data_IF_167811740277
#
_entry.id   IF_167811740277
#
_cell.length_a   1.000
_cell.length_b   1.000
_cell.length_c   1.000
_cell.angle_alpha   90.00
_cell.angle_beta   90.00
_cell.angle_gamma   90.00
#
_symmetry.space_group_name_H-M   'P 1'
#
loop_
_entity.id
_entity.type
_entity.pdbx_description
1 polymer ?
#
# COMPACT_ATOMS: atom_id res chain seq x y z
N UNK A 1 -23.18 -16.77 -5.61
CA UNK A 1 -21.91 -16.73 -4.57
C UNK A 1 -20.62 -16.82 -4.81
N UNK A 2 -20.08 -15.08 -5.19
CA UNK A 2 -19.03 -14.69 -5.81
C UNK A 2 -17.68 -15.52 -4.81
N UNK A 3 -16.99 -16.17 -5.41
CA UNK A 3 -16.15 -17.09 -4.57
C UNK A 3 -15.24 -15.77 -3.82
N UNK A 4 -14.67 -15.37 -2.69
CA UNK A 4 -13.83 -14.41 -2.22
C UNK A 4 -12.45 -15.15 -2.93
N UNK A 5 -11.91 -14.72 -3.67
CA UNK A 5 -10.56 -15.04 -4.27
C UNK A 5 -9.54 -14.00 -3.04
N UNK A 6 -9.46 -15.15 -1.95
CA UNK A 6 -8.33 -14.71 -0.87
C UNK A 6 -7.04 -14.71 -2.23
N UNK A 7 -6.58 -14.12 -3.08
CA UNK A 7 -4.99 -14.36 -3.99
C UNK A 7 -3.90 -14.38 -2.82
N UNK A 8 -3.18 -15.18 -2.78
CA UNK A 8 -1.71 -15.58 -2.04
C UNK A 8 -0.76 -14.59 -2.01
N UNK A 9 0.10 -14.47 -0.65
CA UNK A 9 1.08 -13.80 -0.44
C UNK A 9 2.11 -13.48 -1.86
N UNK A 10 2.28 -12.42 -2.43
CA UNK A 10 3.55 -12.57 -3.73
C UNK A 10 3.56 -11.03 -2.98
N UNK A 11 4.65 -11.03 -3.71
CA UNK A 11 5.87 -9.46 -3.26
C UNK A 11 5.46 -7.93 -4.54
N UNK A 12 4.21 -8.70 -5.50
CA UNK A 12 3.79 -8.06 -6.46
C UNK A 12 2.25 -8.37 -6.05
N UNK A 13 1.51 -7.03 -7.01
CA UNK A 13 -0.24 -7.63 -6.98
C UNK A 13 -0.27 -7.20 -8.18
N UNK A 14 -1.36 -7.98 -9.07
CA UNK A 14 -2.03 -8.05 -10.33
C UNK A 14 -3.01 -6.56 -10.00
N UNK A 15 -3.44 -6.01 -10.60
CA UNK A 15 -4.71 -5.22 -11.29
C UNK A 15 -6.25 -6.01 -11.68
N UNK A 16 -6.94 -5.65 -10.82
CA UNK A 16 -8.35 -6.53 -10.97
C UNK A 16 -8.87 -6.98 -12.98
N UNK A 17 -8.35 -5.99 -13.77
CA UNK A 17 -8.69 -6.06 -15.47
C UNK A 17 -7.39 -6.93 -15.32
N UNK A 18 -6.51 -7.04 -15.31
CA UNK A 18 -5.18 -8.07 -15.56
C UNK A 18 -4.15 -7.30 -16.53
N UNK A 19 -4.30 -6.00 -16.35
CA UNK A 19 -3.43 -5.08 -17.44
C UNK A 19 -2.34 -4.77 -17.05
N UNK A 20 -2.39 -4.49 -15.40
CA UNK A 20 -0.87 -3.96 -14.84
C UNK A 20 -0.63 -4.62 -13.51
N UNK A 21 0.75 -5.13 -13.59
CA UNK A 21 1.55 -5.73 -12.46
C UNK A 21 2.35 -4.83 -11.77
N UNK A 22 1.96 -4.47 -10.56
CA UNK A 22 2.51 -3.89 -9.38
C UNK A 22 3.89 -5.29 -8.83
N UNK A 23 5.00 -4.60 -8.63
CA UNK A 23 6.13 -5.59 -8.12
C UNK A 23 7.27 -5.07 -7.14
N UNK A 24 7.39 -5.63 -5.90
CA UNK A 24 8.76 -4.96 -4.89
C UNK A 24 9.77 -5.31 -5.76
N UNK A 25 10.84 -4.65 -6.28
CA UNK A 25 12.45 -4.88 -7.13
C UNK A 25 13.04 -4.41 -5.94
N UNK A 26 13.65 -5.66 -5.27
CA UNK A 26 14.67 -5.73 -4.16
C UNK A 26 15.77 -5.55 -5.08
N UNK A 27 16.26 -5.74 -6.25
CA UNK A 27 17.70 -5.20 -6.91
C UNK A 27 17.75 -3.95 -6.85
N UNK A 28 16.92 -3.10 -6.88
CA UNK A 28 16.88 -1.47 -6.89
C UNK A 28 15.92 -0.84 -5.94
N UNK A 29 15.41 -1.68 -4.88
CA UNK A 29 14.78 -1.31 -3.77
C UNK A 29 13.53 -0.46 -4.15
N UNK A 30 13.25 -0.33 -5.22
CA UNK A 30 11.80 0.26 -5.88
C UNK A 30 10.80 -0.68 -5.93
N UNK A 31 9.31 0.15 -6.17
CA UNK A 31 8.57 -0.67 -6.53
C UNK A 31 8.41 -0.30 -8.49
N UNK A 32 8.00 -1.19 -8.93
CA UNK A 32 7.92 -1.51 -10.51
C UNK A 32 6.80 -1.68 -10.84
N UNK A 33 5.85 -1.04 -11.96
CA UNK A 33 4.93 -1.03 -12.55
C UNK A 33 4.98 -1.99 -14.33
N UNK A 34 4.35 -2.82 -14.40
CA UNK A 34 4.66 -3.63 -15.87
C UNK A 34 3.22 -3.21 -16.09
N UNK A 35 3.12 -3.26 -17.81
CA UNK A 35 1.81 -3.81 -18.69
C UNK A 35 1.94 -4.66 -19.08
N UNK A 36 0.92 -5.66 -18.94
CA UNK A 36 0.70 -7.08 -18.95
C UNK A 36 -0.48 -7.01 -20.35
N UNK A 37 -0.15 -7.84 -21.36
CA UNK A 37 0.76 -8.86 -21.17
C UNK A 37 2.58 -8.28 -21.92
N UNK A 38 2.29 -6.82 -22.39
CA UNK A 38 4.05 -6.64 -23.04
C UNK A 38 4.64 -6.89 -22.16
N UNK A 39 5.12 -6.87 -20.82
CA UNK A 39 5.97 -7.11 -19.84
C UNK A 39 6.74 -5.21 -19.74
N UNK A 40 6.55 -4.65 -20.77
CA UNK A 40 6.94 -3.27 -20.40
C UNK A 40 6.95 -2.52 -19.25
N UNK A 41 8.01 -2.04 -18.71
CA UNK A 41 8.15 -1.16 -17.26
C UNK A 41 7.51 0.04 -17.68
N UNK A 42 6.52 0.08 -17.06
CA UNK A 42 5.59 1.42 -17.35
C UNK A 42 6.50 2.22 -16.00
N UNK A 43 6.54 2.40 -14.90
CA UNK A 43 6.91 3.04 -13.69
C UNK A 43 7.84 2.55 -12.68
N UNK A 44 8.69 3.11 -12.40
CA UNK A 44 9.24 2.62 -11.27
C UNK A 44 9.63 3.40 -9.68
N UNK A 45 8.98 3.29 -8.71
CA UNK A 45 8.68 4.55 -7.08
C UNK A 45 9.51 3.47 -6.40
N UNK A 46 10.87 4.77 -6.25
CA UNK A 46 11.91 5.07 -5.38
C UNK A 46 11.35 4.97 -4.13
N UNK A 47 11.39 4.24 -3.10
CA UNK A 47 11.01 4.53 -1.37
C UNK A 47 12.14 5.22 -1.20
N UNK A 48 11.79 6.20 0.35
CA UNK A 48 13.25 6.93 0.58
C UNK A 48 14.03 5.96 1.65
N UNK A 49 14.29 4.85 1.05
CA UNK A 49 14.63 3.68 1.99
C UNK A 49 15.76 3.33 1.08
N UNK A 50 16.91 3.24 1.82
CA UNK A 50 18.05 2.31 1.17
C UNK A 50 18.17 0.72 2.11
N UNK A 51 16.86 0.46 2.70
CA UNK A 51 17.09 -0.84 3.05
C UNK A 51 16.31 -1.88 2.25
N UNK A 52 16.83 -2.94 1.51
CA UNK A 52 16.45 -3.77 0.83
C UNK A 52 15.94 -5.01 1.94
N UNK A 53 15.10 -4.57 2.28
CA UNK A 53 13.76 -5.69 2.87
C UNK A 53 12.49 -5.93 1.66
N UNK A 54 12.00 -7.12 2.13
CA UNK A 54 10.83 -7.79 0.80
C UNK A 54 9.39 -6.84 1.57
N UNK A 55 9.10 -5.85 0.38
CA UNK A 55 7.83 -5.15 1.51
C UNK A 55 6.95 -5.51 0.30
N UNK A 56 5.34 -5.55 1.13
CA UNK A 56 4.27 -6.05 0.56
C UNK A 56 3.82 -4.60 0.17
N UNK A 57 3.36 -5.14 -1.44
CA UNK A 57 2.37 -3.66 -2.23
C UNK A 57 0.57 -4.68 -2.10
N UNK A 58 0.25 -3.31 -2.82
CA UNK A 58 -1.49 -3.49 -3.49
C UNK A 58 -2.04 -2.56 -4.01
N UNK A 59 -2.84 -3.00 -4.88
CA UNK A 59 -3.58 -2.44 -5.32
C UNK A 59 -4.86 -1.41 -4.91
N UNK A 60 -5.20 -0.14 -5.27
CA UNK A 60 -6.17 0.27 -4.20
C UNK A 60 -7.04 1.44 -5.66
N UNK A 61 -8.69 1.57 -5.40
CA UNK A 61 -9.04 2.19 -6.40
C UNK A 61 -8.78 1.73 -8.07
N UNK A 62 -9.31 0.67 -8.26
CA UNK A 62 -9.26 0.01 -9.55
C UNK A 62 -8.05 0.43 -10.09
N UNK A 63 -6.73 0.13 -9.32
CA UNK A 63 -5.53 0.00 -9.93
C UNK A 63 -4.84 1.24 -10.66
N UNK A 64 -5.48 2.59 -9.79
CA UNK A 64 -5.10 3.85 -10.18
C UNK A 64 -4.05 4.30 -8.91
N UNK A 65 -4.42 3.72 -7.82
CA UNK A 65 -3.52 4.06 -6.36
C UNK A 65 -3.02 2.75 -6.53
N UNK A 66 -1.19 2.67 -6.17
CA UNK A 66 -0.94 1.75 -5.18
C UNK A 66 -0.48 2.33 -3.56
N UNK A 67 -0.52 0.98 -2.83
CA UNK A 67 -0.29 1.35 -1.86
C UNK A 67 0.89 0.43 -1.30
N UNK A 68 1.77 0.79 -0.93
CA UNK A 68 3.35 0.14 -0.60
C UNK A 68 4.13 0.50 0.71
N UNK A 69 4.13 -1.07 1.61
CA UNK A 69 4.94 -0.69 2.51
C UNK A 69 6.70 0.02 2.59
N UNK A 70 6.82 0.31 3.74
CA UNK A 70 8.30 0.83 3.84
C UNK A 70 9.44 0.43 4.72
N UNK A 71 10.55 0.53 4.78
CA UNK A 71 11.15 -0.01 6.10
C UNK A 71 12.00 1.74 6.82
N UNK A 72 10.93 2.74 6.88
CA UNK A 72 11.01 4.12 7.29
C UNK A 72 9.74 4.48 7.94
N UNK A 73 8.82 3.48 8.89
CA UNK A 73 8.35 3.41 9.13
C UNK A 73 7.21 4.91 8.71
N UNK A 74 7.02 4.17 7.72
CA UNK A 74 5.97 5.04 6.65
C UNK A 74 5.20 3.90 5.35
N UNK A 75 3.87 4.25 5.22
CA UNK A 75 3.31 3.50 4.07
C UNK A 75 3.39 4.46 3.26
N UNK A 76 3.52 4.22 1.84
CA UNK A 76 3.45 4.90 0.68
C UNK A 76 2.08 4.44 -0.23
N UNK A 77 1.37 5.85 -0.18
CA UNK A 77 -0.03 5.44 -1.34
C UNK A 77 0.69 6.75 -2.78
N UNK A 78 0.64 5.86 -3.72
CA UNK A 78 1.12 6.27 -5.11
C UNK A 78 0.10 6.43 -5.97
N UNK A 79 -0.01 7.07 -6.65
CA UNK A 79 -0.56 7.55 -8.24
C UNK A 79 0.06 6.85 -9.34
N UNK A 80 -0.41 5.61 -9.67
CA UNK A 80 -0.21 4.44 -10.55
C UNK A 80 -0.01 5.70 -11.82
N UNK A 81 -0.37 6.08 -12.40
CA UNK A 81 -0.65 6.71 -13.85
C UNK A 81 0.69 7.74 -13.75
N UNK A 82 0.65 8.68 -12.93
CA UNK A 82 1.27 9.65 -13.16
C UNK A 82 3.26 9.62 -12.56
N UNK A 83 3.20 8.32 -11.62
CA UNK A 83 4.32 7.78 -10.96
C UNK A 83 4.48 8.74 -9.71
N UNK A 84 3.58 9.34 -9.02
CA UNK A 84 4.19 10.67 -8.06
C UNK A 84 3.44 9.57 -6.79
N UNK A 85 4.05 10.19 -5.61
CA UNK A 85 3.80 10.32 -4.32
C UNK A 85 2.63 11.39 -3.86
N UNK A 86 1.17 10.48 -3.39
CA UNK A 86 0.41 10.84 -3.03
C UNK A 86 0.40 11.11 -2.01
N UNK A 87 1.09 10.43 -1.13
CA UNK A 87 0.84 10.55 0.51
C UNK A 87 1.78 9.33 1.27
N UNK A 88 2.37 9.60 2.43
CA UNK A 88 3.51 9.08 3.33
C UNK A 88 2.23 8.95 4.58
N UNK A 89 1.96 7.43 4.88
CA UNK A 89 0.83 7.16 5.73
C UNK A 89 1.95 7.18 6.73
N UNK A 90 2.13 8.17 8.08
CA UNK A 90 3.39 7.68 9.14
C UNK A 90 2.82 6.82 10.25
N UNK A 91 3.65 6.09 10.95
CA UNK A 91 3.69 5.85 12.08
C UNK A 91 4.02 6.31 13.00
N UNK A 92 3.68 6.30 14.60
CA UNK A 92 4.35 6.27 15.81
C UNK A 92 5.77 5.74 15.85
N UNK A 93 5.91 4.80 15.48
CA UNK A 93 7.27 3.32 15.50
C UNK A 93 8.61 4.03 14.95
N UNK A 94 9.67 4.25 15.50
CA UNK A 94 10.74 4.36 14.75
C UNK A 94 11.85 3.72 14.29
N UNK A 95 12.70 3.76 13.27
CA UNK A 95 13.18 2.56 12.61
C UNK A 95 12.79 1.31 12.30
N UNK A 96 11.40 1.00 12.13
CA UNK A 96 10.73 0.04 11.79
C UNK A 96 10.06 -0.13 10.37
N UNK A 97 10.31 -1.73 10.54
CA UNK A 97 8.80 -1.92 9.05
C UNK A 97 8.05 -1.86 9.08
N UNK A 98 7.47 -1.48 8.15
CA UNK A 98 6.50 -1.30 7.92
C UNK A 98 5.27 -2.36 6.43
N UNK A 99 5.18 -3.38 6.79
CA UNK A 99 4.12 -4.01 5.48
C UNK A 99 2.54 -3.81 5.48
N UNK A 100 2.16 -3.49 4.32
CA UNK A 100 0.61 -3.45 4.25
C UNK A 100 0.17 -4.40 3.96
N UNK A 101 -0.39 -4.86 4.77
CA UNK A 101 -1.01 -6.63 5.22
C UNK A 101 -2.58 -6.67 4.49
N UNK A 102 -3.35 -5.51 4.07
CA UNK A 102 -4.58 -5.23 3.67
C UNK A 102 -5.02 -3.83 2.72
N UNK A 103 -5.92 -3.64 1.56
CA UNK A 103 -6.55 -2.48 1.23
C UNK A 103 -7.88 -3.16 0.87
N UNK A 104 -8.15 -1.65 1.11
CA UNK A 104 -9.94 -1.90 0.27
C UNK A 104 -10.22 -1.01 0.15
N UNK A 105 -10.77 -1.32 -1.03
CA UNK A 105 -12.55 0.15 -1.39
C UNK A 105 -13.82 -0.50 -1.04
N UNK A 106 -14.23 -0.03 0.50
CA UNK A 106 -15.50 -0.25 0.34
C UNK A 106 -16.39 0.65 -0.48
N UNK A 107 -17.78 0.36 -0.30
CA UNK A 107 -18.93 1.09 -0.23
C UNK A 107 -18.98 2.57 -0.04
N UNK A 108 -19.10 3.45 -0.71
CA UNK A 108 -19.14 5.14 -0.87
C UNK A 108 -17.84 5.66 -1.07
N UNK A 109 -16.63 4.60 -1.74
CA UNK A 109 -15.54 5.03 -2.24
C UNK A 109 -14.77 5.50 -0.77
N UNK A 110 -14.75 4.73 0.47
CA UNK A 110 -14.21 4.59 1.38
C UNK A 110 -13.35 3.72 1.28
N UNK A 111 -11.48 3.88 1.64
CA UNK A 111 -10.47 3.41 1.12
C UNK A 111 -10.10 2.96 2.71
N UNK A 112 -9.57 1.81 2.67
CA UNK A 112 -8.89 1.07 3.98
C UNK A 112 -7.28 0.58 3.66
N UNK A 113 -6.67 1.13 4.52
CA UNK A 113 -5.41 0.20 4.70
C UNK A 113 -4.98 -0.12 5.92
N UNK A 114 -4.44 -1.09 5.69
CA UNK A 114 -4.08 -1.75 6.96
C UNK A 114 -2.31 -2.20 7.20
N UNK A 115 -1.94 -1.83 7.90
CA UNK A 115 -0.05 -1.55 7.63
C UNK A 115 -0.14 -2.47 9.00
N UNK A 116 0.72 -3.30 9.15
CA UNK A 116 1.67 -4.06 10.32
C UNK A 116 3.34 -3.52 10.73
N UNK A 117 3.68 -3.39 11.91
CA UNK A 117 4.49 -3.14 12.18
C UNK A 117 5.38 -4.55 12.17
N UNK A 118 7.14 -4.30 12.06
CA UNK A 118 7.54 -5.50 11.84
C UNK A 118 8.09 -5.70 13.26
N UNK A 119 8.29 -4.53 13.90
CA UNK A 119 9.37 -4.97 15.52
C UNK A 119 8.01 -4.71 16.36
N UNK A 120 7.04 -4.53 16.48
CA UNK A 120 5.75 -4.57 17.36
C UNK A 120 4.80 -5.08 16.73
N UNK A 121 3.56 -5.58 17.55
CA UNK A 121 2.54 -6.13 17.68
C UNK A 121 1.06 -5.30 17.37
N UNK A 122 1.91 -4.29 16.49
CA UNK A 122 0.93 -3.41 16.56
C UNK A 122 0.38 -2.74 14.77
N UNK A 123 -0.36 -3.11 14.90
CA UNK A 123 -1.57 -2.89 13.41
C UNK A 123 -2.45 -1.04 13.45
N UNK A 124 -2.41 -0.79 12.05
CA UNK A 124 -2.80 0.46 12.30
C UNK A 124 -3.25 0.35 10.72
N UNK A 125 -3.99 1.18 10.96
CA UNK A 125 -5.13 1.40 9.90
C UNK A 125 -5.45 2.98 9.79
N UNK A 126 -5.55 3.13 8.31
CA UNK A 126 -5.89 3.98 7.61
C UNK A 126 -7.29 4.10 6.72
N UNK A 127 -7.84 5.44 6.94
CA UNK A 127 -8.91 5.43 6.41
C UNK A 127 -8.99 7.07 5.57
N UNK A 128 -9.38 6.88 4.22
CA UNK A 128 -9.55 8.17 3.68
C UNK A 128 -11.25 8.51 3.58
N UNK A 129 -11.13 9.65 4.36
CA UNK A 129 -12.71 10.38 4.75
C UNK A 129 -13.06 10.95 3.73
N UNK A 130 -14.18 11.50 2.98
CA UNK A 130 -14.46 12.22 2.29
C UNK A 130 -14.73 13.90 2.43
N UNK A 131 -14.27 14.40 2.06
CA UNK A 131 -14.30 16.10 2.47
C UNK A 131 -15.41 16.41 2.66
N UNK A 132 -16.31 15.86 3.55
CA UNK A 132 -17.52 16.51 4.16
C UNK A 132 -17.63 16.61 5.57
N UNK A 133 -16.25 15.85 6.37
CA UNK A 133 -16.02 15.57 7.23
C UNK A 133 -15.32 16.15 7.86
N UNK A 134 -14.43 16.74 7.02
CA UNK A 134 -13.39 17.66 7.44
C UNK A 134 -13.40 18.85 8.78
N UNK A 135 -14.61 18.77 9.53
CA UNK A 135 -14.62 19.20 10.89
C UNK A 135 -14.27 18.75 11.90
N UNK A 136 -14.10 17.15 12.01
CA UNK A 136 -13.52 16.54 12.76
C UNK A 136 -13.02 15.40 12.29
N UNK A 137 -11.40 15.14 12.59
CA UNK A 137 -10.51 14.32 12.22
C UNK A 137 -9.55 13.86 13.24
N UNK A 138 -9.74 13.62 14.42
CA UNK A 138 -9.26 12.89 15.67
C UNK A 138 -8.34 11.84 15.00
N UNK A 139 -6.80 11.59 15.00
CA UNK A 139 -6.32 10.19 14.74
C UNK A 139 -6.81 9.08 15.78
N UNK A 140 -7.31 7.99 15.34
CA UNK A 140 -7.86 7.23 16.72
C UNK A 140 -6.90 6.19 16.13
N UNK A 141 -6.84 6.53 17.70
CA UNK A 141 -5.09 5.24 18.67
C UNK A 141 -5.10 4.08 18.09
N UNK A 142 -4.00 3.71 17.58
CA UNK A 142 -3.30 2.39 17.80
C UNK A 142 -4.41 1.51 18.83
N UNK A 143 -5.06 -0.01 17.93
CA UNK A 143 -5.90 -1.10 19.13
C UNK A 143 -4.49 -2.02 19.24
N UNK A 144 -3.78 -2.19 20.31
CA UNK A 144 -3.18 -3.57 20.22
C UNK A 144 -4.22 -4.63 20.29
N UNK A 145 -4.14 -5.88 19.44
CA UNK A 145 -4.98 -6.91 19.50
C UNK A 145 -3.88 -7.75 20.50
N UNK A 146 -4.27 -8.19 21.91
CA UNK A 146 -4.15 -9.39 22.58
C UNK A 146 -4.08 -10.66 22.21
#
# INVERSE_FOLDING_TARGET
MEKGFIRWNWKCALSSDEKVLLVDNLSTGSFDIYEIPSQTLLRSFQPASTRRYVKQCAFLESARTAVCGSTNNEVQVMDVTNGECLQLLKTATKDDMMQVVAVSTAHANRHLIAGGSGSTPTVYLWEKLKESEQNNIVASQAVPVE
#
